data_IF_628718518472
#
_entry.id   IF_628718518472
#
_cell.length_a   1.000
_cell.length_b   1.000
_cell.length_c   1.000
_cell.angle_alpha   90.00
_cell.angle_beta   90.00
_cell.angle_gamma   90.00
#
_symmetry.space_group_name_H-M   'P 1'
#
loop_
_entity.id
_entity.type
_entity.pdbx_description
1 polymer ?
#
# COMPACT_ATOMS: atom_id res chain seq x y z
N UNK A 1 25.12 -15.50 5.93
CA UNK A 1 24.14 -14.47 6.51
C UNK A 1 24.82 -13.77 7.14
N UNK A 2 25.66 -13.92 7.95
CA UNK A 2 26.36 -12.84 8.58
C UNK A 2 26.41 -11.54 8.07
N UNK A 3 27.08 -11.52 6.72
CA UNK A 3 27.54 -10.05 6.09
C UNK A 3 26.27 -9.12 5.44
N UNK A 4 24.87 -10.04 5.13
CA UNK A 4 24.01 -9.31 5.05
C UNK A 4 23.26 -8.34 6.11
N UNK A 5 23.01 -9.41 7.08
CA UNK A 5 22.98 -8.15 8.11
C UNK A 5 23.43 -6.95 8.36
N UNK A 6 24.82 -7.46 8.56
CA UNK A 6 25.72 -6.22 8.49
C UNK A 6 25.52 -5.13 7.44
N UNK A 7 25.39 -5.48 6.52
CA UNK A 7 25.09 -4.52 5.30
C UNK A 7 23.39 -3.45 5.23
N UNK A 8 22.43 -4.69 5.64
CA UNK A 8 21.49 -3.53 6.85
C UNK A 8 21.34 -2.97 7.71
N UNK A 9 21.98 -3.79 8.18
CA UNK A 9 22.28 -2.53 9.61
C UNK A 9 23.36 -1.36 9.31
N UNK A 10 24.02 -1.37 8.68
CA UNK A 10 25.20 -0.85 8.04
C UNK A 10 24.26 0.62 7.60
N UNK A 11 23.52 0.36 6.47
CA UNK A 11 21.82 1.13 6.10
C UNK A 11 21.52 1.68 6.84
N UNK A 12 21.11 1.48 7.94
CA UNK A 12 19.77 2.16 8.91
C UNK A 12 20.62 3.07 9.86
N UNK A 13 22.14 2.54 10.03
CA UNK A 13 22.95 3.44 10.22
C UNK A 13 23.59 4.68 9.86
N UNK A 14 23.84 4.17 8.58
CA UNK A 14 24.40 5.49 7.98
C UNK A 14 23.58 5.87 6.36
N UNK A 15 22.20 6.05 6.99
CA UNK A 15 20.96 6.32 6.19
C UNK A 15 21.71 6.53 4.72
N UNK A 16 22.75 5.60 4.07
CA UNK A 16 22.89 5.49 2.65
C UNK A 16 22.52 3.99 2.35
N UNK A 17 21.62 3.98 1.67
CA UNK A 17 20.85 3.07 0.47
C UNK A 17 21.72 3.04 -0.69
N UNK A 18 22.22 1.75 -1.41
CA UNK A 18 23.00 1.52 -2.37
C UNK A 18 22.36 2.04 -3.52
N UNK A 19 23.30 2.94 -4.61
CA UNK A 19 22.20 3.36 -5.81
C UNK A 19 21.69 1.98 -6.98
N UNK A 20 22.92 0.96 -6.62
CA UNK A 20 22.28 -0.39 -7.47
C UNK A 20 20.74 -0.46 -7.12
N UNK A 21 20.71 -0.46 -5.78
CA UNK A 21 19.33 -1.20 -4.82
C UNK A 21 17.97 -0.23 -5.61
N UNK A 22 18.14 1.41 -5.32
CA UNK A 22 17.48 2.40 -5.78
C UNK A 22 17.24 2.45 -7.58
N UNK A 23 17.98 1.11 -8.45
CA UNK A 23 17.77 1.08 -10.02
C UNK A 23 16.38 0.23 -10.07
N UNK A 24 15.27 0.44 -10.32
CA UNK A 24 14.22 -0.54 -10.60
C UNK A 24 13.96 -0.75 -11.80
N UNK A 25 13.58 -2.24 -12.73
CA UNK A 25 13.51 -2.64 -13.92
C UNK A 25 12.14 -1.98 -13.59
N UNK A 26 11.03 -1.02 -14.94
CA UNK A 26 10.01 -1.00 -15.58
C UNK A 26 9.24 -2.05 -16.06
N UNK A 27 8.35 -2.39 -15.90
CA UNK A 27 7.20 -3.06 -16.98
C UNK A 27 5.93 -2.99 -16.98
N UNK A 28 5.65 -3.09 -18.19
CA UNK A 28 4.17 -1.91 -18.41
C UNK A 28 3.27 -3.41 -18.80
N UNK A 29 2.28 -3.09 -17.78
CA UNK A 29 1.14 -4.34 -17.84
C UNK A 29 0.26 -3.94 -18.66
N UNK A 30 -0.64 -4.72 -19.35
CA UNK A 30 -1.91 -4.06 -20.28
C UNK A 30 -3.18 -4.52 -18.89
N UNK A 31 -3.54 -3.21 -18.61
CA UNK A 31 -4.87 -3.71 -18.38
C UNK A 31 -6.16 -4.35 -19.12
N UNK A 32 -7.35 -5.30 -18.17
CA UNK A 32 -8.12 -6.10 -18.67
C UNK A 32 -9.09 -5.18 -19.42
N UNK A 33 -9.00 -5.94 -20.79
CA UNK A 33 -9.98 -4.98 -21.44
C UNK A 33 -10.13 -3.51 -21.89
N UNK A 34 -8.86 -3.23 -21.80
CA UNK A 34 -8.16 -1.72 -22.68
C UNK A 34 -7.73 -1.81 -23.77
N UNK A 35 -8.02 -1.04 -24.83
CA UNK A 35 -7.28 -0.24 -25.74
C UNK A 35 -5.51 -0.96 -25.84
N UNK A 36 -4.90 -1.71 -26.67
CA UNK A 36 -2.93 -1.51 -26.13
C UNK A 36 -2.87 -0.37 -27.29
N UNK A 37 -3.79 0.83 -28.08
CA UNK A 37 -3.45 1.79 -28.48
C UNK A 37 -2.82 3.46 -27.61
N UNK A 38 -3.28 3.44 -26.20
CA UNK A 38 -3.12 4.02 -25.61
C UNK A 38 -2.29 3.89 -24.22
N UNK A 39 -1.68 4.67 -23.85
CA UNK A 39 -0.58 4.49 -22.91
C UNK A 39 -1.51 4.25 -21.24
N UNK A 40 -2.61 4.99 -21.13
CA UNK A 40 -3.03 5.07 -19.76
C UNK A 40 -3.75 3.58 -19.83
N UNK A 41 -3.82 2.56 -20.74
CA UNK A 41 -4.21 1.46 -20.80
C UNK A 41 -3.21 0.73 -20.15
N UNK A 42 -1.79 0.86 -19.32
CA UNK A 42 -0.86 0.36 -19.32
C UNK A 42 -0.97 0.76 -17.29
N UNK A 43 -0.38 -0.35 -16.65
CA UNK A 43 -0.16 0.06 -15.18
C UNK A 43 1.40 -0.17 -15.66
N UNK A 44 2.11 0.74 -15.02
CA UNK A 44 3.96 0.24 -14.87
C UNK A 44 4.02 -0.11 -13.48
N UNK A 45 4.92 -1.24 -13.90
CA UNK A 45 5.15 -1.63 -12.54
C UNK A 45 6.86 -1.34 -12.30
N UNK A 46 7.48 -1.00 -10.88
CA UNK A 46 8.81 -0.94 -11.14
C UNK A 46 9.16 -2.50 -10.18
N UNK A 47 9.95 -2.86 -10.57
CA UNK A 47 10.65 -4.23 -10.06
C UNK A 47 11.75 -3.68 -9.47
N UNK A 48 12.15 -3.82 -8.22
CA UNK A 48 13.01 -3.47 -7.19
C UNK A 48 14.34 -4.57 -7.56
N UNK A 49 15.52 -5.11 -7.34
CA UNK A 49 16.31 -5.87 -6.80
C UNK A 49 15.67 -6.35 -5.62
N UNK A 50 16.30 -8.45 -5.60
CA UNK A 50 15.59 -8.59 -4.56
C UNK A 50 15.96 -8.49 -3.36
N UNK A 51 17.60 -7.89 -2.76
CA UNK A 51 17.83 -7.02 -1.91
C UNK A 51 17.34 -5.89 -1.38
N UNK A 52 16.82 -5.27 -2.16
CA UNK A 52 16.42 -3.92 -2.05
C UNK A 52 14.68 -4.08 -1.18
N UNK A 53 14.44 -5.29 -1.80
CA UNK A 53 12.83 -5.85 -1.31
C UNK A 53 12.99 -6.78 -0.18
N UNK A 54 14.02 -7.22 0.23
CA UNK A 54 14.05 -8.05 1.46
C UNK A 54 14.24 -6.80 2.20
N UNK A 55 15.28 -6.23 2.47
CA UNK A 55 15.09 -4.62 3.34
C UNK A 55 14.27 -3.91 3.59
N UNK A 56 13.61 -3.75 2.57
CA UNK A 56 12.25 -2.96 2.41
C UNK A 56 10.87 -3.94 3.61
N UNK A 57 10.78 -5.01 3.29
CA UNK A 57 10.23 -5.86 4.11
C UNK A 57 10.79 -6.17 5.46
N UNK A 58 12.13 -6.14 5.97
CA UNK A 58 12.69 -6.01 6.77
C UNK A 58 11.97 -4.93 7.59
N UNK A 59 12.58 -3.54 7.10
CA UNK A 59 12.26 -2.46 7.45
C UNK A 59 10.50 -1.93 7.74
N UNK A 60 9.61 -2.53 7.03
CA UNK A 60 8.43 -2.93 7.27
C UNK A 60 7.86 -3.45 8.47
N UNK A 61 8.44 -4.60 8.57
CA UNK A 61 8.67 -5.75 9.76
C UNK A 61 8.72 -4.94 11.25
N UNK A 62 9.96 -4.19 11.44
CA UNK A 62 10.12 -3.18 11.85
C UNK A 62 9.19 -1.84 12.56
N UNK A 63 8.78 -1.32 11.71
CA UNK A 63 7.90 -0.20 11.68
C UNK A 63 6.38 -0.49 12.12
N UNK A 64 5.90 -1.31 11.85
CA UNK A 64 4.59 -2.05 11.55
C UNK A 64 4.54 -1.75 13.15
N UNK A 65 5.04 -2.25 14.07
CA UNK A 65 4.27 -2.50 16.31
C UNK A 65 4.71 -1.03 16.31
N UNK A 66 5.36 -0.55 15.70
CA UNK A 66 5.06 1.41 16.03
C UNK A 66 4.28 2.09 15.68
N UNK A 67 3.84 1.72 14.22
CA UNK A 67 2.01 1.80 14.22
C UNK A 67 1.59 1.34 14.17
N UNK A 68 0.94 0.62 15.04
CA UNK A 68 -0.17 -0.07 15.79
C UNK A 68 0.15 -0.04 17.11
N UNK A 69 0.94 0.45 17.87
CA UNK A 69 1.22 0.91 19.16
C UNK A 69 0.88 2.48 19.26
N UNK A 70 1.14 3.42 18.61
CA UNK A 70 0.76 4.35 18.27
C UNK A 70 -0.61 4.99 17.39
N UNK A 71 -1.63 3.96 16.78
CA UNK A 71 -2.63 3.99 16.72
C UNK A 71 -2.64 4.55 15.21
N UNK A 72 -1.50 4.59 14.32
CA UNK A 72 -1.44 5.65 13.30
C UNK A 72 -2.46 5.80 12.31
N UNK A 73 -2.95 4.55 11.87
CA UNK A 73 -3.91 4.02 10.49
C UNK A 73 -5.34 4.05 11.94
N UNK A 74 -6.38 5.15 10.89
CA UNK A 74 -7.44 4.80 11.28
C UNK A 74 -7.91 3.43 11.53
N UNK A 75 -9.01 3.04 12.31
CA UNK A 75 -9.80 1.63 12.48
C UNK A 75 -11.09 2.03 11.44
N UNK A 76 -11.06 2.28 10.57
CA UNK A 76 -11.98 2.60 9.39
C UNK A 76 -11.19 1.51 8.18
N UNK A 77 -9.62 1.81 8.41
CA UNK A 77 -8.73 1.69 6.88
C UNK A 77 -8.68 0.24 7.19
N UNK A 78 -9.17 -0.55 6.32
CA UNK A 78 -9.00 -2.12 6.05
C UNK A 78 -7.83 -2.44 5.04
N UNK A 79 -7.68 -1.48 4.00
CA UNK A 79 -6.58 -2.50 2.83
C UNK A 79 -5.71 -1.92 3.65
N UNK A 80 -4.51 -3.30 2.74
CA UNK A 80 -3.37 -3.41 3.32
C UNK A 80 -2.72 -3.62 4.95
N UNK A 81 -3.86 -4.27 5.82
CA UNK A 81 -3.56 -3.85 7.50
C UNK A 81 -4.01 -5.42 7.80
N UNK A 82 -3.22 -5.82 8.53
CA UNK A 82 -3.23 -7.05 9.34
C UNK A 82 -4.72 -7.12 9.80
N UNK A 83 -5.55 -8.77 10.12
CA UNK A 83 -6.81 -9.07 10.38
C UNK A 83 -7.63 -8.08 9.69
N UNK A 84 -7.53 -7.61 8.65
CA UNK A 84 -8.37 -6.69 8.34
C UNK A 84 -9.00 -7.34 6.70
N UNK A 85 -10.34 -7.22 6.14
CA UNK A 85 -10.81 -7.86 5.31
C UNK A 85 -11.63 -7.65 4.51
N UNK A 86 -11.44 -7.17 3.03
CA UNK A 86 -12.96 -6.40 2.28
C UNK A 86 -14.24 -7.36 2.83
N UNK A 87 -14.34 -8.39 3.01
CA UNK A 87 -15.85 -8.30 3.44
C UNK A 87 -16.07 -7.80 4.60
N UNK A 88 -15.29 -7.78 5.85
CA UNK A 88 -15.72 -6.89 7.19
C UNK A 88 -15.83 -5.66 6.61
N UNK A 89 -15.63 -5.44 5.62
CA UNK A 89 -15.78 -3.71 5.24
C UNK A 89 -16.95 -3.53 4.43
N UNK A 90 -17.18 -4.41 3.61
CA UNK A 90 -18.44 -4.83 3.19
C UNK A 90 -19.50 -4.37 4.15
N UNK A 91 -19.58 -6.14 5.63
CA UNK A 91 -19.59 -5.66 6.46
C UNK A 91 -20.60 -4.60 7.16
N UNK A 92 -19.35 -3.93 7.47
CA UNK A 92 -19.71 -3.05 7.94
C UNK A 92 -20.31 -1.26 7.50
N UNK A 93 -20.34 -1.65 6.40
CA UNK A 93 -21.34 -0.17 5.36
C UNK A 93 -22.36 -0.94 5.04
N UNK A 94 -22.86 -2.48 5.18
CA UNK A 94 -24.25 -2.81 5.28
C UNK A 94 -24.89 -2.25 6.81
N UNK A 95 -24.44 -2.57 7.78
CA UNK A 95 -24.17 -2.08 8.85
C UNK A 95 -25.08 -0.88 9.32
N UNK A 96 -24.27 -0.06 8.79
CA UNK A 96 -24.33 1.81 8.74
C UNK A 96 -25.68 1.46 8.20
N UNK A 97 -25.66 1.20 6.84
CA UNK A 97 -27.40 1.32 5.75
C UNK A 97 -28.93 0.97 7.13
N UNK A 98 -28.39 -0.61 7.12
CA UNK A 98 -29.67 -0.99 7.81
C UNK A 98 -29.78 -0.33 9.22
N UNK A 99 -28.73 0.29 10.41
CA UNK A 99 -28.70 1.34 11.18
C UNK A 99 -30.10 2.18 11.04
N UNK A 100 -29.05 3.27 9.93
CA UNK A 100 -30.01 4.26 9.09
C UNK A 100 -31.71 4.25 8.96
N UNK A 101 -32.06 3.08 8.22
CA UNK A 101 -33.10 2.41 7.84
C UNK A 101 -34.27 2.02 9.28
N UNK A 102 -33.66 1.26 10.05
CA UNK A 102 -34.24 0.83 11.35
C UNK A 102 -34.76 2.58 11.77
N UNK A 103 -34.31 3.23 11.95
CA UNK A 103 -34.09 4.81 12.43
C UNK A 103 -34.81 5.81 11.89
N UNK A 104 -35.74 5.28 10.42
CA UNK A 104 -36.42 5.85 9.35
C UNK A 104 -35.68 7.02 8.55
N UNK A 105 -34.45 6.87 9.05
CA UNK A 105 -33.68 7.93 7.82
C UNK A 105 -33.02 7.31 6.85
N UNK A 106 -32.77 8.55 5.95
CA UNK A 106 -32.16 8.20 4.61
C UNK A 106 -30.71 8.12 4.59
N UNK A 107 -30.01 7.17 3.74
CA UNK A 107 -28.32 7.06 4.13
C UNK A 107 -27.90 7.11 2.96
N UNK A 108 -26.94 8.12 2.29
CA UNK A 108 -25.92 8.65 1.56
C UNK A 108 -24.86 7.85 1.30
N UNK A 109 -24.60 7.65 0.74
CA UNK A 109 -23.17 7.02 0.16
C UNK A 109 -22.21 7.93 -0.85
N UNK A 110 -20.85 8.30 -0.61
CA UNK A 110 -20.39 9.21 -1.29
C UNK A 110 -18.86 7.92 -1.66
N UNK A 111 -18.65 7.12 -2.82
CA UNK A 111 -17.22 6.50 -3.38
C UNK A 111 -16.21 7.25 -3.85
N UNK A 112 -15.23 7.52 -2.97
CA UNK A 112 -14.25 7.93 -4.02
C UNK A 112 -13.27 7.25 -4.60
N UNK A 113 -12.16 7.31 -5.37
CA UNK A 113 -11.16 6.88 -5.87
C UNK A 113 -10.43 7.77 -6.24
N UNK A 114 -9.08 7.84 -6.31
CA UNK A 114 -8.09 7.70 -6.50
C UNK A 114 -7.24 7.77 -7.50
N UNK A 115 -7.34 8.72 -8.57
CA UNK A 115 -6.57 7.95 -9.91
C UNK A 115 -5.14 8.62 -9.61
N UNK A 116 -4.26 7.25 -9.85
CA UNK A 116 -2.77 6.94 -10.29
C UNK A 116 -2.44 7.59 -8.43
N UNK A 117 -2.70 6.59 -7.43
CA UNK A 117 -2.57 6.97 -6.55
C UNK A 117 -1.18 6.80 -5.84
N UNK A 118 -0.86 5.92 -6.83
CA UNK A 118 1.03 5.41 -6.16
C UNK A 118 2.19 6.40 -6.62
N UNK A 119 1.37 6.96 -8.09
CA UNK A 119 2.44 7.64 -8.60
C UNK A 119 2.45 9.24 -8.32
N UNK A 120 1.26 9.21 -7.76
CA UNK A 120 1.17 11.14 -7.09
C UNK A 120 1.25 11.17 -5.78
N UNK A 121 1.88 10.52 -5.31
CA UNK A 121 2.85 10.75 -3.54
C UNK A 121 3.58 11.66 -3.83
N UNK A 122 3.69 12.56 -2.99
CA UNK A 122 4.56 13.92 -2.53
C UNK A 122 6.02 13.73 -1.69
N UNK A 123 7.38 13.86 -2.64
CA UNK A 123 8.37 13.66 -2.59
C UNK A 123 8.97 14.81 -1.74
N UNK A 124 8.44 15.56 -0.64
CA UNK A 124 9.11 16.66 -0.36
C UNK A 124 10.27 16.41 0.71
#
# INVERSE_FOLDING_TARGET
MIHLTSIYNAILCTEYIPKQWKRAQLIMLLKPGKLPDHVTSYRQMSLFPSLSKLFEELFLKRLKPIIEARQLIPEYQFGFRNKYSTTEQVHRVINVINKALEVKKYCCGAFLDVAQAFDKVWHS
#
